data_IF_176015819499
#
_entry.id   IF_176015819499
#
_cell.length_a   1.000
_cell.length_b   1.000
_cell.length_c   1.000
_cell.angle_alpha   90.00
_cell.angle_beta   90.00
_cell.angle_gamma   90.00
#
_symmetry.space_group_name_H-M   'P 1'
#
loop_
_entity.id
_entity.type
_entity.pdbx_description
1 polymer ?
#
# COMPACT_ATOMS: atom_id res chain seq x y z
N UNK A 1 24.07 6.36 46.79
CA UNK A 1 23.35 6.95 47.73
C UNK A 1 21.39 6.57 47.59
N UNK A 2 21.42 5.39 47.19
CA UNK A 2 20.09 4.67 48.83
C UNK A 2 19.34 5.42 48.94
N UNK A 3 18.10 4.85 49.08
CA UNK A 3 17.63 3.74 49.60
C UNK A 3 16.23 3.43 48.75
N UNK A 4 15.13 2.30 48.00
CA UNK A 4 15.12 1.13 48.35
C UNK A 4 13.28 1.46 49.55
N UNK A 5 12.40 0.52 49.97
CA UNK A 5 12.14 -0.74 49.49
C UNK A 5 10.78 -1.27 49.16
N UNK A 6 11.33 -2.48 48.68
CA UNK A 6 10.65 -3.80 47.69
C UNK A 6 9.21 -4.31 48.67
N UNK A 7 8.69 -4.82 48.44
CA UNK A 7 7.77 -6.56 48.63
C UNK A 7 6.30 -6.98 49.20
N UNK A 8 5.74 -7.97 48.78
CA UNK A 8 6.62 -9.04 48.46
C UNK A 8 5.92 -10.03 47.70
N UNK A 9 6.92 -11.23 47.31
CA UNK A 9 6.48 -12.19 46.62
C UNK A 9 5.92 -13.20 47.56
N UNK A 10 4.79 -13.96 46.85
CA UNK A 10 4.86 -15.60 47.52
C UNK A 10 4.99 -16.55 46.27
N UNK A 11 5.10 -18.06 46.56
CA UNK A 11 5.49 -18.75 45.74
C UNK A 11 4.72 -20.13 45.83
N UNK A 12 4.58 -20.70 44.82
CA UNK A 12 3.77 -22.04 44.37
C UNK A 12 4.62 -23.04 45.64
N UNK A 13 3.43 -23.97 45.36
CA UNK A 13 3.59 -25.40 45.12
C UNK A 13 2.57 -26.68 44.69
N UNK A 14 2.58 -27.75 44.61
CA UNK A 14 2.04 -28.54 43.57
C UNK A 14 1.28 -29.60 44.37
N UNK A 15 0.41 -30.45 43.53
CA UNK A 15 0.40 -31.75 43.18
C UNK A 15 -1.26 -32.32 42.70
N UNK A 16 -0.75 -32.67 41.48
CA UNK A 16 -1.46 -33.93 40.81
C UNK A 16 -2.74 -34.44 40.57
N UNK A 17 -3.13 -34.63 39.34
CA UNK A 17 -3.97 -35.65 38.86
C UNK A 17 -5.48 -36.28 38.49
N UNK A 18 -5.62 -36.72 37.60
CA UNK A 18 -6.90 -36.78 37.15
C UNK A 18 -7.21 -36.66 35.61
N UNK A 19 -6.80 -37.52 34.21
CA UNK A 19 -7.49 -37.14 33.06
C UNK A 19 -8.82 -37.43 33.07
N UNK A 20 -9.85 -36.79 32.58
CA UNK A 20 -10.72 -37.56 31.13
C UNK A 20 -10.41 -36.65 29.82
N UNK A 21 -10.32 -37.71 28.96
CA UNK A 21 -10.91 -37.26 27.40
C UNK A 21 -11.16 -36.58 26.93
N UNK A 22 -10.19 -36.68 25.78
CA UNK A 22 -10.60 -35.51 24.77
C UNK A 22 -11.75 -35.72 23.97
N UNK A 23 -12.72 -34.66 23.66
CA UNK A 23 -13.27 -35.27 22.73
C UNK A 23 -14.33 -33.94 21.53
N UNK A 24 -13.30 -33.47 20.80
CA UNK A 24 -13.19 -32.39 19.84
C UNK A 24 -13.91 -33.43 18.35
N UNK A 25 -15.27 -32.69 18.68
CA UNK A 25 -16.36 -33.14 17.59
C UNK A 25 -15.54 -32.49 16.28
N UNK A 26 -15.35 -33.40 15.69
CA UNK A 26 -14.92 -33.11 14.07
C UNK A 26 -16.29 -32.96 13.13
N UNK A 27 -16.92 -31.93 13.21
CA UNK A 27 -18.13 -31.99 11.92
C UNK A 27 -17.42 -32.01 10.90
N UNK A 28 -17.45 -33.25 9.79
CA UNK A 28 -17.50 -33.27 8.38
C UNK A 28 -18.44 -32.75 7.62
N UNK A 29 -18.41 -31.30 7.28
CA UNK A 29 -19.39 -31.22 6.19
C UNK A 29 -18.67 -31.12 4.72
N UNK A 30 -19.99 -32.75 4.47
CA UNK A 30 -19.26 -32.82 3.09
C UNK A 30 -19.77 -31.98 2.21
N UNK A 31 -18.93 -31.00 1.49
CA UNK A 31 -19.59 -30.35 0.43
C UNK A 31 -19.63 -31.40 -0.85
N UNK A 32 -20.67 -31.73 -1.11
CA UNK A 32 -20.94 -32.32 -2.20
C UNK A 32 -20.53 -31.24 -3.84
N UNK A 33 -19.30 -31.70 -4.44
CA UNK A 33 -19.29 -30.64 -5.61
C UNK A 33 -19.71 -31.28 -6.12
N UNK A 34 -21.09 -30.70 -6.97
CA UNK A 34 -21.24 -30.91 -8.42
C UNK A 34 -20.13 -30.56 -9.47
N UNK A 35 -19.85 -31.58 -10.22
CA UNK A 35 -18.62 -31.21 -11.61
C UNK A 35 -19.72 -30.60 -12.68
N UNK A 36 -20.25 -29.66 -13.08
CA UNK A 36 -21.08 -29.29 -13.78
C UNK A 36 -21.05 -27.47 -13.54
N UNK A 37 -20.95 -26.87 -13.61
CA UNK A 37 -21.23 -25.33 -13.90
C UNK A 37 -19.94 -24.83 -14.58
N UNK A 38 -19.86 -25.24 -15.88
CA UNK A 38 -18.72 -24.61 -16.90
C UNK A 38 -19.27 -22.88 -16.63
N UNK A 39 -18.68 -21.99 -16.07
CA UNK A 39 -19.38 -20.61 -16.35
C UNK A 39 -18.19 -19.75 -17.60
N UNK A 40 -18.20 -19.37 -18.37
CA UNK A 40 -17.64 -18.85 -19.56
C UNK A 40 -16.59 -17.71 -19.10
N UNK A 41 -15.43 -17.95 -18.57
CA UNK A 41 -15.11 -16.67 -18.89
C UNK A 41 -14.91 -15.25 -18.91
N UNK A 42 -15.29 -14.06 -18.47
CA UNK A 42 -15.82 -12.76 -18.60
C UNK A 42 -14.55 -12.45 -20.02
N UNK A 43 -14.80 -12.29 -21.36
CA UNK A 43 -14.47 -11.13 -22.35
C UNK A 43 -14.00 -10.01 -21.84
N UNK A 44 -13.18 -9.66 -21.39
CA UNK A 44 -13.01 -8.13 -21.56
C UNK A 44 -13.96 -7.24 -22.33
N UNK A 45 -15.22 -6.39 -22.61
CA UNK A 45 -15.76 -5.61 -23.22
C UNK A 45 -14.80 -4.75 -23.85
N UNK A 46 -14.19 -5.08 -25.43
CA UNK A 46 -12.97 -4.26 -25.67
C UNK A 46 -13.97 -3.18 -26.84
N UNK A 47 -14.54 -2.51 -26.39
CA UNK A 47 -14.84 -1.10 -27.04
C UNK A 47 -14.81 0.66 -26.59
N UNK A 48 -13.42 0.97 -26.49
CA UNK A 48 -12.49 1.59 -26.75
C UNK A 48 -11.43 1.59 -27.41
N UNK A 49 -11.81 2.45 -28.77
CA UNK A 49 -10.21 2.31 -29.73
C UNK A 49 -9.52 2.73 -28.92
N UNK A 50 -8.25 1.50 -28.58
CA UNK A 50 -6.85 2.23 -28.95
C UNK A 50 -6.02 2.78 -29.49
N UNK A 51 -6.53 4.62 -29.82
CA UNK A 51 -5.49 5.23 -31.00
C UNK A 51 -4.54 5.13 -30.30
N UNK A 52 -3.63 4.62 -31.65
CA UNK A 52 -1.70 4.48 -31.32
C UNK A 52 -1.01 5.69 -31.18
N UNK A 53 -1.47 6.62 -30.04
CA UNK A 53 -1.01 7.66 -29.80
C UNK A 53 -0.44 7.38 -28.39
N UNK A 54 0.84 7.55 -28.27
CA UNK A 54 2.20 7.94 -26.97
C UNK A 54 0.96 7.72 -25.92
N UNK A 55 0.97 7.15 -24.98
CA UNK A 55 -0.10 7.46 -23.75
C UNK A 55 0.44 8.55 -22.64
N UNK A 56 -0.31 9.29 -22.68
CA UNK A 56 0.26 10.60 -21.45
C UNK A 56 0.86 10.22 -20.00
N UNK A 57 2.25 10.04 -20.27
CA UNK A 57 3.40 9.84 -18.77
C UNK A 57 2.45 10.11 -17.66
N UNK A 58 1.73 11.61 -17.70
CA UNK A 58 1.16 11.68 -16.69
C UNK A 58 -0.17 11.31 -16.50
N UNK A 59 -0.88 10.30 -17.26
CA UNK A 59 -1.81 10.00 -16.87
C UNK A 59 -1.64 8.17 -16.50
N UNK A 60 -2.47 8.24 -15.36
CA UNK A 60 -2.44 6.87 -14.68
C UNK A 60 -3.63 5.86 -15.18
N UNK A 61 -4.31 6.69 -15.63
CA UNK A 61 -6.00 5.57 -16.67
C UNK A 61 -5.16 5.22 -17.41
N UNK A 62 -4.62 5.83 -18.56
CA UNK A 62 -4.06 5.65 -19.73
C UNK A 62 -2.76 4.64 -19.89
N UNK A 63 -1.74 4.77 -18.71
CA UNK A 63 -0.38 3.39 -18.57
C UNK A 63 -1.01 2.12 -17.77
N UNK A 64 -1.99 2.66 -17.44
CA UNK A 64 -2.59 1.47 -16.27
C UNK A 64 -3.44 0.47 -17.29
N UNK A 65 -4.05 1.26 -18.07
CA UNK A 65 -4.71 0.32 -19.15
C UNK A 65 -3.68 -0.25 -20.43
N UNK A 66 -2.89 -0.05 -20.58
CA UNK A 66 -1.63 -0.48 -21.33
C UNK A 66 -1.35 -2.06 -21.29
N UNK A 67 -1.41 -3.26 -22.05
CA UNK A 67 -0.67 -4.47 -22.20
C UNK A 67 0.38 -4.33 -21.19
N UNK A 68 0.63 -5.67 -20.33
CA UNK A 68 2.28 -5.70 -19.80
C UNK A 68 2.21 -7.56 -20.06
N UNK A 69 3.04 -7.66 -20.25
CA UNK A 69 3.52 -9.14 -20.45
C UNK A 69 3.94 -10.00 -18.93
N UNK A 70 3.32 -11.03 -18.72
CA UNK A 70 3.95 -11.86 -17.57
C UNK A 70 5.55 -12.07 -18.04
N UNK A 71 6.18 -11.71 -16.52
CA UNK A 71 7.59 -11.68 -16.52
C UNK A 71 8.34 -10.28 -17.32
N UNK A 72 7.22 -9.22 -17.44
CA UNK A 72 8.28 -8.29 -17.94
C UNK A 72 8.24 -6.98 -17.41
N UNK A 73 7.42 -7.12 -15.85
CA UNK A 73 7.94 -5.83 -14.71
C UNK A 73 9.79 -5.48 -14.55
N UNK A 74 10.00 -3.84 -14.81
CA UNK A 74 8.82 -3.08 -14.77
C UNK A 74 8.42 -3.04 -16.16
N UNK A 75 8.97 -2.84 -16.97
CA UNK A 75 9.10 -3.12 -18.54
C UNK A 75 8.53 -1.63 -19.31
N UNK A 76 8.12 -1.53 -20.45
CA UNK A 76 7.91 -0.67 -21.47
C UNK A 76 6.53 0.25 -20.84
N UNK A 77 5.36 -0.57 -19.87
CA UNK A 77 4.54 0.09 -19.55
C UNK A 77 3.78 0.31 -18.34
N UNK A 78 5.22 -0.57 -17.08
CA UNK A 78 5.02 -0.70 -15.56
C UNK A 78 5.04 0.62 -15.14
N UNK A 79 4.17 1.12 -14.42
CA UNK A 79 4.52 2.12 -13.48
C UNK A 79 5.32 1.71 -12.39
N UNK A 80 6.47 2.07 -12.13
CA UNK A 80 7.37 1.91 -11.41
C UNK A 80 8.51 2.82 -11.06
N UNK A 81 8.35 3.32 -9.47
CA UNK A 81 8.83 4.20 -8.95
C UNK A 81 9.12 4.26 -7.42
N UNK A 82 8.98 5.73 -6.77
CA UNK A 82 10.01 5.56 -5.37
C UNK A 82 8.54 6.80 -4.70
N UNK A 83 9.18 6.88 -3.53
CA UNK A 83 8.55 7.71 -2.82
C UNK A 83 10.28 9.10 -2.79
N UNK A 84 9.96 10.42 -2.57
CA UNK A 84 10.53 11.53 -2.47
C UNK A 84 11.24 11.30 -1.38
N UNK A 85 12.80 11.09 -1.33
CA UNK A 85 13.46 11.44 -0.50
C UNK A 85 14.71 11.79 -0.62
N UNK A 86 15.65 12.60 0.18
CA UNK A 86 15.01 13.34 1.33
C UNK A 86 13.98 14.41 1.26
N UNK A 87 13.65 14.60 0.63
CA UNK A 87 12.44 15.76 0.41
C UNK A 87 11.24 14.93 -0.67
N UNK A 88 10.08 15.51 -0.41
CA UNK A 88 9.15 15.19 -1.69
C UNK A 88 8.83 16.16 -2.88
N UNK A 89 9.86 16.00 -3.27
CA UNK A 89 10.32 16.61 -4.39
C UNK A 89 10.50 15.85 -6.26
N UNK A 90 10.22 16.18 -6.75
CA UNK A 90 10.88 15.85 -8.65
C UNK A 90 12.68 15.62 -8.43
N UNK A 91 13.57 16.60 -7.74
CA UNK A 91 14.83 16.16 -7.72
C UNK A 91 15.24 14.75 -6.73
N UNK A 92 14.38 14.68 -5.54
CA UNK A 92 15.03 13.40 -5.19
C UNK A 92 14.39 12.31 -5.56
N UNK A 93 13.27 12.13 -6.49
CA UNK A 93 12.60 11.04 -7.00
C UNK A 93 13.88 10.57 -8.20
N UNK A 94 13.98 11.90 -9.21
CA UNK A 94 15.19 11.67 -10.68
C UNK A 94 16.57 11.40 -9.98
N UNK A 95 16.90 11.85 -8.69
CA UNK A 95 18.20 11.15 -8.33
C UNK A 95 18.18 9.59 -7.98
N UNK A 96 17.28 9.05 -7.52
CA UNK A 96 16.71 7.55 -7.37
C UNK A 96 17.05 7.18 -8.64
N UNK A 97 16.41 7.53 -9.43
CA UNK A 97 16.13 7.12 -10.36
C UNK A 97 16.95 6.91 -11.22
N UNK A 98 18.31 7.72 -11.42
CA UNK A 98 19.15 7.92 -12.02
C UNK A 98 19.68 6.78 -11.49
N UNK A 99 20.13 6.80 -10.34
CA UNK A 99 21.03 5.59 -9.53
C UNK A 99 21.02 4.15 -10.03
N UNK A 100 19.35 4.08 -10.41
CA UNK A 100 18.22 2.71 -10.44
C UNK A 100 18.77 2.35 -12.08
N UNK A 101 19.31 3.22 -12.53
CA UNK A 101 19.68 3.37 -14.07
C UNK A 101 18.46 3.13 -15.23
N UNK A 102 17.43 3.87 -14.67
CA UNK A 102 15.72 4.01 -15.41
C UNK A 102 15.22 4.89 -14.27
N UNK A 103 14.32 5.70 -15.53
CA UNK A 103 13.48 6.67 -14.96
C UNK A 103 12.53 6.63 -14.19
N UNK A 104 11.89 6.95 -13.10
CA UNK A 104 10.60 6.64 -12.54
C UNK A 104 9.20 6.88 -13.32
N UNK A 105 8.42 6.10 -13.46
CA UNK A 105 7.07 6.79 -14.14
C UNK A 105 6.18 6.96 -12.97
N UNK A 106 6.29 6.76 -11.57
CA UNK A 106 5.48 7.17 -10.54
C UNK A 106 6.74 7.61 -9.74
N UNK A 107 5.91 8.59 -8.75
CA UNK A 107 6.06 9.23 -7.96
C UNK A 107 5.60 9.30 -6.63
N UNK A 108 5.47 8.72 -5.48
CA UNK A 108 5.30 8.24 -4.24
C UNK A 108 5.34 9.91 -3.45
N UNK A 109 3.66 10.44 -3.00
CA UNK A 109 4.12 11.48 -2.49
C UNK A 109 2.60 11.67 -1.37
N UNK A 110 2.94 11.99 -0.27
CA UNK A 110 1.95 12.63 1.11
C UNK A 110 1.44 14.11 1.02
N UNK A 111 0.27 13.95 1.42
CA UNK A 111 -0.14 15.46 1.95
C UNK A 111 -0.09 15.76 3.38
N UNK A 112 -0.21 16.77 4.12
CA UNK A 112 -0.10 17.38 5.31
C UNK A 112 -1.48 16.65 6.16
N UNK A 113 -1.40 16.30 7.29
CA UNK A 113 -2.20 15.51 8.05
C UNK A 113 -2.89 16.30 9.55
N UNK A 114 -2.47 17.56 9.67
CA UNK A 114 -2.80 18.28 10.56
C UNK A 114 -4.50 18.65 10.34
N UNK A 115 -4.92 18.85 9.59
CA UNK A 115 -6.14 18.93 9.86
C UNK A 115 -6.67 19.18 8.24
N UNK A 116 -8.12 19.00 8.03
CA UNK A 116 -8.86 19.03 6.93
C UNK A 116 -8.41 20.11 5.42
N UNK A 117 -8.32 21.17 5.90
CA UNK A 117 -8.10 21.97 4.46
C UNK A 117 -6.52 21.99 4.27
N UNK A 118 -5.54 21.80 5.25
CA UNK A 118 -4.06 21.54 5.30
C UNK A 118 -3.95 19.80 4.31
N UNK A 119 -4.33 19.19 4.71
CA UNK A 119 -4.97 17.75 3.96
C UNK A 119 -5.27 18.05 2.39
N UNK A 120 -6.05 18.73 1.97
CA UNK A 120 -7.00 19.52 0.80
C UNK A 120 -6.49 20.55 0.20
N UNK A 121 -7.44 21.85 0.50
CA UNK A 121 -7.25 22.86 -0.26
C UNK A 121 -6.38 23.40 -0.16
N UNK A 122 -5.49 23.51 1.03
CA UNK A 122 -4.12 24.12 1.08
C UNK A 122 -2.81 23.10 0.88
N UNK A 123 -3.44 21.95 0.10
CA UNK A 123 -1.77 20.76 -0.62
C UNK A 123 -1.28 21.46 -1.87
N UNK A 124 -1.69 22.56 -2.21
CA UNK A 124 -1.23 22.91 -3.32
C UNK A 124 0.79 22.81 -3.69
N UNK A 125 1.22 23.02 -2.96
CA UNK A 125 2.92 22.92 -2.39
C UNK A 125 2.94 21.21 -2.86
N UNK A 126 2.55 20.70 -2.31
CA UNK A 126 2.81 18.96 -3.08
C UNK A 126 2.83 18.98 -4.44
N UNK A 127 1.65 19.64 -5.26
CA UNK A 127 1.85 19.35 -6.69
C UNK A 127 3.04 20.28 -7.14
N UNK A 128 3.37 21.60 -6.83
CA UNK A 128 4.35 22.63 -6.82
C UNK A 128 5.68 21.66 -6.76
N UNK A 129 5.80 20.87 -5.70
CA UNK A 129 7.01 20.23 -5.97
C UNK A 129 7.25 18.81 -6.72
N UNK A 130 6.10 18.59 -7.41
CA UNK A 130 6.37 17.86 -8.78
C UNK A 130 6.22 18.25 -10.32
N UNK A 131 6.17 19.51 -10.08
CA UNK A 131 5.46 20.25 -11.39
C UNK A 131 6.23 19.79 -12.30
N UNK A 132 7.42 19.60 -12.25
CA UNK A 132 8.37 19.15 -13.46
C UNK A 132 8.32 17.52 -13.38
N UNK A 133 7.82 16.85 -12.59
CA UNK A 133 7.81 15.21 -13.12
C UNK A 133 7.13 14.82 -14.18
N UNK A 134 7.88 14.17 -14.64
CA UNK A 134 7.14 13.26 -16.11
C UNK A 134 6.98 11.75 -15.90
N UNK A 135 5.33 11.65 -14.70
CA UNK A 135 5.06 10.66 -14.54
C UNK A 135 3.94 10.63 -13.78
N UNK A 136 3.23 9.81 -13.28
CA UNK A 136 2.21 9.86 -12.26
C UNK A 136 2.59 10.19 -11.05
N UNK A 137 1.39 10.53 -10.20
CA UNK A 137 2.00 11.16 -8.89
C UNK A 137 0.81 9.78 -7.91
N UNK A 138 1.30 9.22 -6.92
CA UNK A 138 0.50 8.19 -5.81
C UNK A 138 0.69 8.80 -4.79
N UNK A 139 -0.69 9.32 -4.26
CA UNK A 139 -0.95 10.38 -3.06
C UNK A 139 -1.48 9.64 -2.15
N UNK A 140 -0.55 9.25 -1.24
CA UNK A 140 -0.80 9.08 -0.18
C UNK A 140 -2.14 10.16 0.94
N UNK A 141 -3.37 9.75 1.20
CA UNK A 141 -3.69 10.98 1.45
C UNK A 141 -4.97 10.05 3.15
N UNK A 142 -4.74 10.59 4.33
CA UNK A 142 -5.28 10.17 5.01
C UNK A 142 -7.36 10.88 5.07
N UNK A 143 -8.38 9.90 5.02
CA UNK A 143 -9.27 10.28 5.60
C UNK A 143 -9.93 11.39 6.53
N UNK A 144 -9.20 11.66 7.78
CA UNK A 144 -9.40 11.93 9.20
C UNK A 144 -7.89 12.64 8.95
N UNK A 145 -8.19 13.96 9.84
CA UNK A 145 -5.99 14.34 10.51
C UNK A 145 -5.99 13.53 11.36
N UNK A 146 -4.74 13.60 11.86
CA UNK A 146 -3.75 13.16 12.55
C UNK A 146 -4.91 13.57 13.99
N UNK A 147 -4.82 12.80 15.53
CA UNK A 147 -5.74 12.98 16.03
C UNK A 147 -7.13 12.95 15.81
N UNK A 148 -7.44 12.85 14.85
CA UNK A 148 -8.43 12.97 14.17
C UNK A 148 -10.06 11.72 14.39
N UNK A 149 -9.47 10.68 15.07
CA UNK A 149 -10.45 9.67 14.82
C UNK A 149 -11.96 9.68 15.26
N UNK A 150 -12.42 10.78 16.23
CA UNK A 150 -13.40 10.85 16.49
C UNK A 150 -14.14 11.81 15.47
N UNK A 151 -13.52 12.28 13.69
CA UNK A 151 -14.21 12.52 12.95
C UNK A 151 -14.74 11.99 11.89
N UNK A 152 -14.43 10.49 12.45
CA UNK A 152 -14.98 9.29 11.38
C UNK A 152 -16.43 8.79 10.89
N UNK A 153 -17.49 8.92 11.97
CA UNK A 153 -18.85 9.21 11.87
C UNK A 153 -19.46 10.53 11.27
N UNK A 154 -18.50 11.87 11.31
CA UNK A 154 -19.07 13.16 10.53
C UNK A 154 -18.59 13.17 9.46
N UNK A 155 -17.19 12.54 9.19
CA UNK A 155 -16.46 12.03 7.61
C UNK A 155 -17.78 11.19 6.21
N UNK A 156 -18.48 9.99 7.41
CA UNK A 156 -19.40 8.92 7.24
C UNK A 156 -20.56 9.79 6.86
N UNK A 157 -20.95 10.97 7.43
CA UNK A 157 -22.01 11.98 7.11
C UNK A 157 -21.54 12.80 5.91
N UNK A 158 -20.83 12.96 5.08
CA UNK A 158 -20.29 13.62 4.44
C UNK A 158 -20.03 15.17 4.71
N UNK A 159 -19.79 15.57 6.13
CA UNK A 159 -19.42 16.74 6.32
C UNK A 159 -18.47 17.32 5.94
N UNK A 160 -17.41 16.79 5.85
CA UNK A 160 -16.28 17.11 4.87
C UNK A 160 -16.44 16.89 3.39
N UNK A 161 -17.41 16.40 2.73
CA UNK A 161 -17.49 16.42 1.34
C UNK A 161 -16.69 17.96 0.48
N UNK A 162 -16.70 18.75 0.83
CA UNK A 162 -16.76 20.12 0.45
C UNK A 162 -14.95 20.14 0.43
N UNK A 163 -14.33 20.01 0.76
CA UNK A 163 -12.77 19.37 1.80
C UNK A 163 -12.27 18.49 0.46
N UNK A 164 -13.31 17.21 0.21
CA UNK A 164 -12.67 16.33 -0.94
C UNK A 164 -12.73 16.97 -2.46
N UNK A 165 -14.13 17.68 -2.47
CA UNK A 165 -14.16 18.48 -3.72
C UNK A 165 -13.02 18.95 -4.37
N UNK A 166 -12.69 20.32 -2.71
CA UNK A 166 -11.31 21.35 -3.43
C UNK A 166 -10.27 20.66 -3.55
N UNK A 167 -9.83 19.00 -3.09
CA UNK A 167 -8.83 18.90 -3.38
C UNK A 167 -8.84 17.89 -4.88
N UNK A 168 -10.16 17.29 -5.09
CA UNK A 168 -10.16 17.11 -6.66
C UNK A 168 -9.92 18.55 -7.60
N UNK A 169 -10.14 19.66 -6.86
CA UNK A 169 -9.99 20.59 -8.20
C UNK A 169 -8.80 21.19 -7.94
N UNK A 170 -8.28 20.74 -6.91
CA UNK A 170 -6.62 21.38 -6.91
C UNK A 170 -5.98 20.49 -7.85
N UNK A 171 -5.96 19.03 -7.78
CA UNK A 171 -5.26 18.03 -8.56
C UNK A 171 -5.42 18.78 -10.11
N UNK A 172 -7.10 19.15 -10.75
CA UNK A 172 -7.22 19.81 -11.92
C UNK A 172 -6.38 20.59 -12.39
N UNK A 173 -6.49 21.73 -11.73
CA UNK A 173 -5.78 22.84 -11.68
C UNK A 173 -4.57 23.23 -11.15
N UNK A 174 -3.25 22.03 -10.83
CA UNK A 174 -2.17 21.47 -11.10
C UNK A 174 -1.90 20.87 -12.09
N UNK A 175 -2.90 20.48 -13.18
CA UNK A 175 -2.46 19.55 -14.34
C UNK A 175 -2.26 17.69 -13.77
N UNK A 176 -2.85 17.35 -12.62
CA UNK A 176 -2.54 16.10 -11.92
C UNK A 176 -3.79 15.58 -12.19
N UNK A 177 -4.93 15.77 -12.27
CA UNK A 177 -5.93 15.04 -12.25
C UNK A 177 -6.18 13.60 -12.46
N UNK A 178 -5.86 13.40 -13.13
CA UNK A 178 -5.22 11.79 -13.71
C UNK A 178 -4.15 11.13 -13.05
N UNK A 179 -4.38 11.47 -11.91
CA UNK A 179 -2.91 10.88 -10.98
C UNK A 179 -3.88 9.62 -10.21
N UNK A 180 -3.10 9.31 -9.38
CA UNK A 180 -3.36 7.78 -7.93
C UNK A 180 -3.74 8.67 -6.99
N UNK A 181 -4.28 8.38 -5.74
CA UNK A 181 -4.96 8.44 -4.83
C UNK A 181 -5.40 7.59 -3.80
N UNK A 182 -4.10 7.60 -3.10
CA UNK A 182 -4.31 5.91 -1.95
C UNK A 182 -5.01 6.54 -0.61
N UNK A 183 -6.24 6.61 -0.49
CA UNK A 183 -7.32 6.68 0.25
C UNK A 183 -7.38 6.16 1.16
N UNK A 184 -7.10 7.05 2.40
CA UNK A 184 -7.12 5.94 3.97
C UNK A 184 -6.58 5.16 3.91
N UNK A 185 -5.22 5.40 3.19
CA UNK A 185 -3.73 3.90 3.36
C UNK A 185 -3.78 3.36 4.47
N UNK A 186 -3.41 2.44 4.89
CA UNK A 186 -2.89 1.46 5.93
C UNK A 186 -3.99 1.76 6.98
N UNK A 187 -5.58 1.63 6.67
CA UNK A 187 -6.44 1.95 7.47
C UNK A 187 -6.69 0.73 8.88
N UNK A 188 -5.87 -0.40 8.50
CA UNK A 188 -5.55 -0.96 9.00
C UNK A 188 -4.68 -1.60 10.03
N UNK A 189 -3.87 -0.32 10.40
CA UNK A 189 -2.91 -0.14 11.50
C UNK A 189 -3.44 0.65 12.80
N UNK A 190 -3.03 -0.07 13.48
CA UNK A 190 -3.26 0.76 15.21
C UNK A 190 -2.57 2.45 15.21
N UNK A 191 -1.80 2.74 14.61
CA UNK A 191 -1.16 4.48 14.75
C UNK A 191 -2.09 5.19 13.61
N UNK A 192 -3.14 4.29 12.70
CA UNK A 192 -3.38 5.84 11.77
C UNK A 192 -4.53 6.43 12.63
N UNK A 193 -4.96 7.88 12.50
CA UNK A 193 -6.01 8.41 12.60
C UNK A 193 -7.39 8.22 11.91
N UNK A 194 -7.14 7.23 10.93
CA UNK A 194 -8.69 6.97 10.07
C UNK A 194 -8.66 5.38 10.16
N UNK A 195 -7.52 4.77 11.46
CA UNK A 195 -8.17 3.43 11.27
C UNK A 195 -9.74 2.92 11.00
N UNK A 196 -10.08 1.64 10.57
CA UNK A 196 -11.38 0.86 10.81
C UNK A 196 -11.49 0.94 11.91
N UNK A 197 -11.75 1.17 12.92
CA UNK A 197 -12.51 1.44 14.30
C UNK A 197 -13.83 0.90 14.52
N UNK A 198 -14.91 1.95 13.48
CA UNK A 198 -15.90 1.45 13.51
C UNK A 198 -16.15 1.22 12.16
N UNK A 199 -16.16 0.00 11.68
CA UNK A 199 -16.36 -1.15 10.08
C UNK A 199 -17.45 -0.02 9.24
N UNK A 200 -18.68 0.45 10.08
CA UNK A 200 -19.46 0.28 8.84
C UNK A 200 -19.53 2.71 8.89
N UNK A 201 -19.11 3.38 9.76
CA UNK A 201 -18.43 4.61 9.48
C UNK A 201 -17.42 4.63 8.56
N UNK A 202 -16.30 3.63 8.94
CA UNK A 202 -14.53 3.61 8.03
C UNK A 202 -15.70 3.63 6.79
N UNK A 203 -16.13 2.98 6.15
CA UNK A 203 -16.66 2.57 4.88
C UNK A 203 -17.58 3.30 4.45
N UNK A 204 -18.69 4.18 5.26
CA UNK A 204 -19.08 5.08 4.29
C UNK A 204 -18.06 6.82 4.64
N UNK A 205 -17.18 6.99 5.37
CA UNK A 205 -16.53 7.59 5.26
C UNK A 205 -15.89 7.59 3.92
N UNK A 206 -15.09 6.64 4.22
CA UNK A 206 -14.19 6.56 2.34
C UNK A 206 -15.07 6.72 1.19
N UNK A 207 -16.55 5.79 0.92
CA UNK A 207 -17.30 6.27 -0.41
C UNK A 207 -17.64 7.64 -0.08
N UNK A 208 -18.30 7.95 0.75
CA UNK A 208 -18.19 10.24 1.06
C UNK A 208 -17.23 10.39 0.49
N UNK A 209 -15.46 10.59 1.13
CA UNK A 209 -14.56 11.12 0.07
C UNK A 209 -14.69 10.87 -1.38
N UNK A 210 -14.30 9.39 -1.35
CA UNK A 210 -14.22 8.95 -3.21
C UNK A 210 -15.29 9.95 -4.41
N UNK A 211 -15.94 9.74 -3.25
CA UNK A 211 -17.59 10.06 -4.36
C UNK A 211 -17.22 11.64 -4.37
N UNK A 212 -17.16 12.83 -3.32
CA UNK A 212 -16.85 13.86 -3.66
C UNK A 212 -15.77 14.29 -4.24
N UNK A 213 -14.22 13.79 -4.05
CA UNK A 213 -13.35 13.50 -5.00
C UNK A 213 -13.90 13.43 -6.42
N UNK A 214 -14.03 12.78 -6.91
CA UNK A 214 -14.47 12.37 -8.47
C UNK A 214 -15.35 13.37 -8.65
N UNK A 215 -16.33 13.74 -8.21
CA UNK A 215 -17.17 14.78 -8.53
C UNK A 215 -16.66 16.03 -9.04
N UNK A 216 -15.77 16.32 -8.77
CA UNK A 216 -14.76 17.30 -8.95
C UNK A 216 -13.33 17.15 -9.71
N UNK A 217 -13.25 16.03 -9.67
CA UNK A 217 -12.29 14.75 -10.40
C UNK A 217 -12.07 14.09 -10.98
N UNK A 218 -13.33 13.71 -12.68
CA UNK A 218 -13.38 12.76 -12.87
C UNK A 218 -12.62 11.69 -13.28
N UNK A 219 -11.31 11.85 -13.17
CA UNK A 219 -10.04 11.51 -13.92
C UNK A 219 -9.35 10.90 -12.83
N UNK A 220 -9.52 11.41 -11.31
CA UNK A 220 -8.85 10.78 -10.50
C UNK A 220 -9.12 8.73 -10.57
N UNK A 221 -8.05 8.21 -10.18
CA UNK A 221 -7.92 7.27 -9.80
C UNK A 221 -7.82 6.53 -8.47
N UNK A 222 -8.77 6.16 -7.85
CA UNK A 222 -8.63 5.66 -6.52
C UNK A 222 -8.01 4.14 -5.82
N UNK A 223 -7.14 4.38 -4.86
CA UNK A 223 -6.65 2.93 -4.41
C UNK A 223 -7.11 2.93 -3.09
N UNK A 224 -7.41 1.33 -2.92
CA UNK A 224 -7.51 0.92 -1.56
C UNK A 224 -6.73 0.15 -0.72
N UNK A 225 -5.68 1.02 0.35
CA UNK A 225 -4.45 -0.26 0.22
C UNK A 225 -4.48 0.03 1.72
N UNK A 226 -4.00 -1.50 2.26
CA UNK A 226 -3.53 -1.63 3.41
C UNK A 226 -2.47 -1.96 4.02
N UNK A 227 -1.67 -2.02 5.24
CA UNK A 227 -1.00 -2.92 5.57
C UNK A 227 -0.84 -4.14 5.50
N UNK A 228 0.73 -5.01 5.60
CA UNK A 228 0.80 -6.31 5.05
C UNK A 228 0.47 -6.99 6.77
N UNK A 229 0.28 -8.17 6.33
CA UNK A 229 0.39 -9.58 7.18
C UNK A 229 -0.40 -9.74 9.17
N UNK A 230 -1.05 -8.45 9.25
CA UNK A 230 -2.23 -8.16 10.51
C UNK A 230 -2.81 -7.21 10.18
N UNK A 231 -4.27 -7.08 10.48
CA UNK A 231 -5.35 -6.45 11.09
C UNK A 231 -5.27 -6.85 12.59
N UNK A 232 -5.48 -5.87 13.30
CA UNK A 232 -5.92 -6.08 14.55
C UNK A 232 -7.07 -6.43 15.11
N UNK A 233 -7.50 -6.96 16.32
CA UNK A 233 -8.85 -7.67 16.17
C UNK A 233 -10.15 -6.73 16.23
N UNK A 234 -9.54 -5.11 16.62
CA UNK A 234 -10.73 -4.47 17.38
C UNK A 234 -10.70 -3.01 15.90
N UNK A 235 -9.68 -3.12 14.87
CA UNK A 235 -9.76 -2.74 13.61
C UNK A 235 -10.57 -3.74 12.47
N UNK A 236 -11.59 -3.11 11.78
CA UNK A 236 -12.00 -3.70 10.82
C UNK A 236 -12.87 -5.10 11.01
N UNK A 237 -13.06 -6.24 12.27
CA UNK A 237 -13.50 -6.84 13.09
C UNK A 237 -12.40 -8.30 12.74
N UNK A 238 -10.99 -7.65 12.94
CA UNK A 238 -9.73 -8.59 12.82
C UNK A 238 -9.34 -8.89 11.31
N UNK A 239 -9.60 -8.37 9.89
CA UNK A 239 -9.61 -8.52 8.76
C UNK A 239 -10.07 -7.59 8.10
N UNK A 240 -8.54 -6.80 7.26
CA UNK A 240 -8.88 -5.76 6.35
C UNK A 240 -9.84 -5.77 5.43
N UNK A 241 -10.51 -7.20 4.90
CA UNK A 241 -11.30 -7.37 3.79
C UNK A 241 -12.66 -6.66 4.36
N UNK A 242 -12.97 -6.57 5.75
CA UNK A 242 -14.41 -6.45 6.36
C UNK A 242 -14.61 -4.68 6.24
N UNK A 243 -13.32 -4.22 5.98
CA UNK A 243 -13.52 -2.68 5.35
C UNK A 243 -13.80 -2.34 3.80
N UNK A 244 -13.10 -3.44 3.07
CA UNK A 244 -13.41 -3.45 1.75
C UNK A 244 -14.36 -1.96 1.36
N UNK A 245 -14.96 -1.08 1.15
CA UNK A 245 -15.79 -0.03 0.66
C UNK A 245 -16.88 -0.16 -0.68
N UNK A 246 -16.01 -1.32 -1.02
CA UNK A 246 -16.57 -1.33 -2.59
C UNK A 246 -16.54 -0.89 -3.67
N UNK A 247 -16.83 -1.70 -5.15
CA UNK A 247 -16.14 -2.01 -6.51
C UNK A 247 -16.50 -1.10 -7.42
N UNK A 248 -17.57 -0.11 -6.86
CA UNK A 248 -17.70 1.04 -7.37
C UNK A 248 -17.13 2.63 -7.10
N UNK A 249 -16.49 2.41 -5.84
CA UNK A 249 -15.63 3.64 -5.39
C UNK A 249 -14.32 3.50 -5.38
N UNK A 250 -13.61 1.99 -5.39
CA UNK A 250 -12.26 1.65 -5.68
C UNK A 250 -12.16 1.18 -7.22
N UNK A 251 -10.41 1.74 -7.80
CA UNK A 251 -10.16 1.56 -8.69
C UNK A 251 -9.15 0.45 -8.76
N UNK A 252 -8.04 0.81 -7.72
CA UNK A 252 -7.22 -0.37 -7.08
C UNK A 252 -7.12 -1.09 -5.91
N UNK A 253 -6.59 -2.27 -5.59
CA UNK A 253 -6.17 -2.55 -4.26
C UNK A 253 -5.19 -2.95 -4.32
N UNK A 254 -4.70 -2.34 -3.21
CA UNK A 254 -2.74 -2.24 -2.89
C UNK A 254 -2.75 -2.67 -1.60
N UNK A 255 -1.18 -3.23 -1.35
CA UNK A 255 -0.44 -3.02 -0.24
C UNK A 255 0.91 -2.67 -0.06
N UNK A 256 0.67 -2.06 1.14
CA UNK A 256 2.25 -1.67 1.79
C UNK A 256 2.84 -3.01 2.24
N UNK A 257 4.18 -3.79 1.87
CA UNK A 257 4.82 -4.78 1.78
C UNK A 257 6.18 -4.54 2.57
N UNK A 258 6.22 -4.64 3.51
CA UNK A 258 8.12 -4.29 3.89
C UNK A 258 8.86 -5.79 4.67
N UNK A 259 9.67 -6.04 4.21
CA UNK A 259 10.53 -6.64 5.26
C UNK A 259 11.07 -6.38 6.65
N UNK A 260 9.97 -6.58 6.87
CA UNK A 260 9.91 -5.80 8.50
C UNK A 260 9.72 -6.73 9.47
N UNK A 261 8.01 -6.95 9.91
CA UNK A 261 7.80 -7.21 10.75
C UNK A 261 6.19 -8.55 10.33
N UNK A 262 6.41 -9.61 10.04
CA UNK A 262 7.63 -10.40 9.46
C UNK A 262 8.27 -10.44 8.79
N UNK A 263 9.82 -10.10 9.15
CA UNK A 263 10.84 -10.27 7.76
C UNK A 263 10.99 -11.67 7.28
N UNK A 264 11.52 -11.99 5.97
CA UNK A 264 11.97 -13.31 5.30
C UNK A 264 13.07 -13.68 5.51
N UNK A 265 13.60 -14.36 6.73
CA UNK A 265 15.10 -15.12 5.95
C UNK A 265 15.26 -15.85 5.23
N UNK A 266 14.37 -16.33 5.01
CA UNK A 266 14.50 -17.64 3.33
C UNK A 266 12.83 -17.17 2.86
N UNK A 267 13.36 -17.86 1.21
CA UNK A 267 12.13 -18.11 0.43
C UNK A 267 10.93 -18.59 0.73
N UNK A 268 11.19 -19.85 1.64
CA UNK A 268 9.69 -20.14 2.32
C UNK A 268 9.15 -19.70 3.29
N UNK A 269 10.02 -18.83 4.06
CA UNK A 269 9.04 -17.26 4.95
C UNK A 269 8.66 -16.65 4.36
N UNK A 270 8.82 -16.15 3.09
CA UNK A 270 8.47 -14.95 2.39
C UNK A 270 7.58 -15.78 1.87
N UNK A 271 7.15 -16.72 1.26
CA UNK A 271 6.10 -17.65 0.57
C UNK A 271 4.87 -17.93 1.07
N UNK A 272 5.27 -18.24 2.55
CA UNK A 272 4.31 -17.95 3.58
C UNK A 272 3.72 -17.08 4.03
N UNK A 273 4.25 -16.07 4.14
CA UNK A 273 3.82 -14.03 5.12
C UNK A 273 3.05 -13.83 3.77
N UNK A 274 3.35 -13.94 2.36
CA UNK A 274 2.37 -13.92 1.39
C UNK A 274 1.36 -14.42 1.23
N UNK A 275 1.42 -15.89 1.32
CA UNK A 275 0.08 -16.69 0.99
C UNK A 275 -0.66 -16.63 2.79
N UNK A 276 -0.19 -16.53 3.65
CA UNK A 276 -0.99 -16.05 4.92
C UNK A 276 -2.01 -14.82 4.90
N UNK A 277 -2.84 -14.78 5.52
CA UNK A 277 -3.64 -13.95 5.45
C UNK A 277 -3.21 -12.86 5.71
N UNK A 278 -3.92 -11.37 4.92
CA UNK A 278 -2.99 -10.16 5.08
C UNK A 278 -1.70 -10.07 4.39
N UNK A 279 -1.26 -11.35 3.32
CA UNK A 279 -0.06 -11.61 3.03
C UNK A 279 -0.31 -10.91 1.75
N UNK A 280 0.80 -10.80 0.78
CA UNK A 280 0.85 -10.46 -0.49
C UNK A 280 0.12 -10.65 -1.75
N UNK A 281 0.24 -12.73 -1.45
CA UNK A 281 -0.49 -13.35 -2.60
C UNK A 281 -1.62 -13.47 -2.22
N UNK A 282 -2.08 -13.74 -1.13
CA UNK A 282 -3.76 -13.30 -0.79
C UNK A 282 -4.50 -12.14 -0.82
N UNK A 283 -3.69 -10.99 -0.74
CA UNK A 283 -4.50 -9.77 -0.87
C UNK A 283 -4.71 -9.50 -2.70
N UNK A 284 -3.45 -9.63 -3.34
CA UNK A 284 -3.95 -9.75 -4.96
C UNK A 284 -4.82 -10.88 -4.73
N UNK A 285 -5.45 -11.86 -4.41
CA UNK A 285 -6.14 -12.69 -4.51
C UNK A 285 -8.05 -11.73 -4.71
N UNK A 286 -7.89 -11.40 -3.15
CA UNK A 286 -8.90 -10.58 -3.06
C UNK A 286 -9.26 -9.65 -4.04
N UNK A 287 -7.93 -8.63 -4.48
CA UNK A 287 -8.03 -8.05 -5.77
C UNK A 287 -8.64 -8.69 -7.23
N UNK A 288 -8.23 -9.69 -7.18
CA UNK A 288 -8.50 -10.62 -8.53
C UNK A 288 -10.46 -10.74 -8.42
N UNK A 289 -10.61 -11.61 -7.12
CA UNK A 289 -11.82 -11.73 -7.02
C UNK A 289 -12.70 -10.38 -7.53
N UNK A 290 -12.24 -9.41 -6.97
CA UNK A 290 -12.96 -8.27 -7.11
C UNK A 290 -12.76 -7.48 -8.65
N UNK A 291 -11.99 -8.10 -9.60
CA UNK A 291 -11.58 -7.59 -11.50
C UNK A 291 -10.85 -6.84 -11.16
N UNK A 292 -10.39 -5.89 -10.07
CA UNK A 292 -9.34 -5.01 -9.74
C UNK A 292 -8.12 -5.25 -10.13
N UNK A 293 -7.36 -4.50 -10.79
CA UNK A 293 -5.75 -4.08 -10.60
C UNK A 293 -5.33 -3.95 -9.47
N UNK A 294 -4.12 -4.52 -9.16
CA UNK A 294 -3.43 -4.52 -8.32
C UNK A 294 -1.98 -3.73 -7.80
N UNK A 295 -1.59 -3.14 -6.34
CA UNK A 295 -0.57 -2.31 -6.46
C UNK A 295 0.02 -3.08 -5.07
N UNK A 296 1.37 -2.66 -5.39
CA UNK A 296 2.48 -2.50 -4.02
C UNK A 296 2.38 -1.15 -3.62
N UNK A 297 1.94 -0.13 -2.84
CA UNK A 297 1.95 1.09 -2.92
C UNK A 297 2.82 1.39 -1.97
N UNK A 298 3.85 0.41 -1.03
CA UNK A 298 4.67 0.54 -0.31
C UNK A 298 5.54 -0.44 -0.25
N UNK A 299 6.92 -0.97 -0.65
CA UNK A 299 7.86 -1.92 -0.16
C UNK A 299 9.16 -1.87 0.05
N UNK A 300 9.47 -2.14 0.79
CA UNK A 300 11.18 -2.27 1.12
C UNK A 300 12.22 -3.16 1.78
N UNK A 301 13.15 -3.29 1.74
CA UNK A 301 13.88 -3.24 3.29
C UNK A 301 13.40 -2.57 4.36
N UNK A 302 13.32 -3.54 5.85
CA UNK A 302 13.12 -1.94 6.95
C UNK A 302 14.03 -2.81 7.82
N UNK A 303 15.62 -2.42 7.64
CA UNK A 303 16.28 -2.73 8.75
C UNK A 303 16.14 -2.27 10.34
N UNK A 304 15.83 -2.56 11.09
CA UNK A 304 15.26 -2.06 12.85
C UNK A 304 15.01 -3.38 13.29
N UNK A 305 16.29 -2.88 14.54
CA UNK A 305 17.19 -3.26 15.43
C UNK A 305 16.88 -5.31 14.70
N UNK A 306 15.76 -5.93 14.80
CA UNK A 306 16.54 -7.65 14.24
C UNK A 306 15.94 -7.77 13.15
N UNK A 307 14.98 -7.09 12.73
CA UNK A 307 14.02 -6.92 11.19
C UNK A 307 14.98 -6.42 10.16
N UNK A 308 14.15 -6.94 9.28
CA UNK A 308 14.71 -6.85 7.45
C UNK A 308 16.52 -6.99 7.28
N UNK A 309 16.81 -6.36 7.72
CA UNK A 309 18.58 -6.16 7.47
C UNK A 309 18.85 -5.77 5.91
N UNK A 310 20.09 -6.07 5.69
CA UNK A 310 20.52 -6.06 3.98
C UNK A 310 20.16 -7.10 3.65
N UNK A 311 18.68 -7.35 2.87
CA UNK A 311 18.06 -8.12 2.29
C UNK A 311 18.13 -8.53 0.25
N UNK A 312 19.32 -8.56 0.03
CA UNK A 312 19.44 -8.89 -1.36
C UNK A 312 18.00 -10.24 -2.39
N UNK A 313 18.16 -11.24 -1.25
CA UNK A 313 16.81 -12.08 -1.86
C UNK A 313 15.46 -11.87 -1.71
N UNK A 314 15.39 -10.82 -0.30
CA UNK A 314 13.90 -10.37 -0.52
C UNK A 314 13.62 -9.43 -1.50
N UNK A 315 14.46 -8.66 -1.98
CA UNK A 315 14.14 -7.40 -3.72
C UNK A 315 13.97 -8.58 -4.44
N UNK A 316 15.04 -9.22 -5.13
CA UNK A 316 14.83 -10.60 -5.59
C UNK A 316 13.26 -11.31 -5.92
N UNK A 317 13.18 -11.35 -4.27
CA UNK A 317 12.05 -12.34 -4.19
C UNK A 317 10.47 -11.36 -4.52
N UNK A 318 10.54 -9.84 -4.21
CA UNK A 318 9.55 -8.76 -4.81
C UNK A 318 9.78 -8.64 -6.27
N UNK A 319 10.71 -8.35 -6.74
CA UNK A 319 10.88 -8.46 -8.49
C UNK A 319 10.03 -9.79 -8.87
N UNK A 320 10.60 -10.64 -8.31
CA UNK A 320 10.09 -11.96 -9.49
C UNK A 320 8.31 -12.22 -9.50
N UNK A 321 8.14 -11.51 -8.25
CA UNK A 321 6.70 -11.55 -7.66
C UNK A 321 6.28 -10.36 -8.60
N UNK A 322 6.75 -9.72 -8.73
CA UNK A 322 6.14 -8.83 -9.62
C UNK A 322 6.13 -9.09 -10.96
N UNK A 323 7.01 -9.77 -11.46
CA UNK A 323 7.24 -10.17 -13.04
C UNK A 323 6.23 -10.58 -12.98
N UNK A 324 5.79 -12.26 -12.13
CA UNK A 324 4.49 -13.20 -12.42
C UNK A 324 3.60 -12.78 -12.65
N UNK A 325 2.70 -11.42 -12.13
CA UNK A 325 1.77 -11.10 -11.87
C UNK A 325 1.76 -9.28 -12.83
N UNK A 326 2.66 -9.29 -13.56
CA UNK A 326 2.84 -7.73 -14.58
C UNK A 326 1.52 -7.60 -14.89
N UNK A 327 0.63 -8.49 -15.28
CA UNK A 327 -0.46 -8.51 -15.93
C UNK A 327 -1.69 -7.61 -15.39
N UNK A 328 -1.80 -7.44 -14.18
CA UNK A 328 -2.71 -7.39 -13.31
C UNK A 328 -2.20 -6.49 -11.99
N UNK A 329 -0.70 -5.66 -12.28
CA UNK A 329 -0.10 -4.81 -11.60
C UNK A 329 -0.36 -3.07 -12.21
N UNK A 330 -0.96 -2.42 -11.61
CA UNK A 330 -1.03 -0.92 -11.70
C UNK A 330 0.14 -0.31 -11.36
N UNK A 331 0.67 -0.40 -10.24
CA UNK A 331 1.64 0.23 -10.24
C UNK A 331 2.92 -0.84 -9.14
N UNK A 332 4.23 -0.31 -8.69
CA UNK A 332 4.47 -0.64 -7.52
C UNK A 332 5.50 0.69 -7.18
N UNK A 333 5.87 1.24 -5.82
CA UNK A 333 7.09 2.14 -5.25
C UNK A 333 7.39 1.10 -4.23
N UNK A 334 9.08 1.72 -4.63
CA UNK A 334 9.69 1.34 -3.39
C UNK A 334 9.70 2.67 -2.57
N UNK A 335 9.79 1.88 -0.82
CA UNK A 335 9.71 3.48 -0.04
C UNK A 335 11.08 3.39 0.45
N UNK A 336 11.58 4.17 -0.38
CA UNK A 336 12.93 5.04 0.11
C UNK A 336 12.94 6.23 1.90
N UNK A 337 13.93 5.24 2.92
CA UNK A 337 13.63 6.23 4.11
C UNK A 337 14.98 5.55 4.64
N UNK A 338 15.38 6.82 5.70
CA UNK A 338 16.53 6.40 6.85
C UNK A 338 16.37 7.60 7.39
N UNK A 339 15.56 7.13 8.69
CA UNK A 339 15.75 8.45 10.05
C UNK A 339 15.82 7.49 11.33
N UNK A 340 17.14 7.20 11.22
CA UNK A 340 17.84 6.55 12.27
C UNK A 340 17.53 5.13 12.58
N UNK A 341 16.82 5.63 13.84
CA UNK A 341 16.13 3.71 14.31
C UNK A 341 14.61 3.40 14.05
N UNK A 342 13.90 4.61 13.28
CA UNK A 342 12.70 4.07 12.89
C UNK A 342 12.54 3.62 11.33
N UNK A 343 13.29 4.03 10.38
CA UNK A 343 13.23 3.21 8.79
C UNK A 343 14.79 3.47 8.50
N UNK A 344 15.34 2.33 7.45
CA UNK A 344 16.59 2.09 7.52
C UNK A 344 16.12 1.63 6.36
N UNK A 345 15.49 2.21 5.25
CA UNK A 345 15.10 1.28 4.03
C UNK A 345 15.97 1.56 2.74
N UNK A 346 16.64 2.98 3.15
CA UNK A 346 17.65 3.21 2.11
C UNK A 346 18.22 2.56 1.15
N UNK A 347 18.10 2.71 -0.15
CA UNK A 347 19.11 1.61 -0.80
C UNK A 347 19.97 1.79 -1.92
N UNK A 348 19.50 3.03 -2.53
CA UNK A 348 20.46 4.17 -3.55
C UNK A 348 20.70 5.11 -2.73
N UNK A 349 21.33 5.98 -1.51
CA UNK A 349 21.79 6.71 -1.08
C UNK A 349 23.45 6.21 -0.42
N UNK A 350 24.45 5.97 -1.37
CA UNK A 350 25.37 5.23 -0.71
C UNK A 350 26.26 6.11 0.39
N UNK A 351 26.34 7.14 0.32
CA UNK A 351 27.35 8.39 0.25
C UNK A 351 26.72 9.36 2.03
N UNK A 352 25.22 9.02 2.31
CA UNK A 352 24.63 9.36 3.62
C UNK A 352 24.79 8.71 4.31
N UNK A 353 25.46 9.36 5.59
CA UNK A 353 26.40 8.90 6.87
C UNK A 353 25.30 8.76 7.80
N UNK A 354 24.18 8.81 7.53
CA UNK A 354 22.64 8.89 8.59
C UNK A 354 22.02 7.55 8.13
N UNK A 355 22.33 6.86 6.77
CA UNK A 355 21.49 5.67 6.29
C UNK A 355 22.40 4.27 6.70
N UNK A 356 21.78 3.50 6.72
CA UNK A 356 22.42 1.98 6.40
C UNK A 356 22.82 1.93 5.24
N UNK A 357 23.89 1.01 4.70
CA UNK A 357 24.63 0.97 3.18
C UNK A 357 23.45 0.27 2.39
N UNK A 358 22.83 -0.75 3.18
CA UNK A 358 21.95 -1.78 2.57
C UNK A 358 22.46 -2.25 1.02
N UNK A 359 24.21 -2.33 0.93
CA UNK A 359 24.59 -2.90 -0.41
C UNK A 359 24.47 -3.96 -1.20
N UNK A 360 23.89 -5.45 -0.79
CA UNK A 360 23.45 -6.07 -1.16
C UNK A 360 21.96 -6.20 -1.92
N UNK A 361 20.95 -5.65 -0.88
CA UNK A 361 19.71 -5.14 -1.67
C UNK A 361 19.91 -3.88 -3.04
N UNK A 362 21.15 -3.02 -2.46
CA UNK A 362 21.46 -1.86 -3.40
C UNK A 362 21.82 -2.34 -5.23
N UNK A 363 22.58 -3.32 -5.28
CA UNK A 363 23.19 -3.92 -6.10
C UNK A 363 22.18 -4.83 -6.85
N UNK A 364 21.08 -5.69 -5.93
CA UNK A 364 19.95 -6.43 -6.67
C UNK A 364 18.99 -6.03 -6.86
N UNK A 365 18.88 -4.85 -6.57
CA UNK A 365 17.41 -3.60 -6.88
C UNK A 365 18.16 -2.66 -8.30
N UNK A 366 19.39 -2.80 -8.43
CA UNK A 366 19.90 -2.01 -9.77
C UNK A 366 20.28 -2.68 -10.40
N UNK A 367 20.52 -4.20 -10.53
CA UNK A 367 20.44 -5.15 -12.09
C UNK A 367 19.26 -5.92 -11.89
N UNK A 368 18.20 -5.12 -11.36
CA UNK A 368 16.62 -6.13 -11.41
C UNK A 368 15.93 -4.80 -11.88
N UNK A 369 15.85 -3.61 -11.59
CA UNK A 369 15.02 -2.54 -12.11
C UNK A 369 15.68 -1.42 -12.90
N UNK A 370 16.81 -1.84 -13.69
CA UNK A 370 17.41 -0.66 -14.67
C UNK A 370 16.99 -1.18 -15.99
N UNK A 371 15.94 -2.38 -16.15
CA UNK A 371 15.96 -2.63 -17.57
C UNK A 371 14.36 -2.31 -17.38
#
# INVERSE_FOLDING_TARGET
MSDVPDAPRRARLWLAGGGVAVLALVIAIAITVNPSDDHPAATPSSDIPIDTAEADPRSARQTIALPRATGSWPGDHGLSGVNGFPVLDTASVTEFCTLRGRPCNVAQTYTDRTDYDSMTRNSGWMFENFADFDGVLVISQALVPDKGETLMAACAAGDYDQNWRDFGTLMVTHGRGDSIVRLGWEMNESSMAWRGLDTEDYIACYRSAATALRSANPQVVVDWTINAHNTPADLCGGLSTNCYPGDDVVDIIGIDNYDHHPWSPTKADFDRTAADPEGLTWFFDFARTHGKLFSVGEWGIMPTGDAGKDNPEFIGWMHQWFAEHAQYLAYEAYFQRCDGTFSQSSILRPDDPDCLPNTGSSDTYRSLFSR
#
